data_IF_355231736079
#
_entry.id   IF_355231736079
#
_cell.length_a   1.000
_cell.length_b   1.000
_cell.length_c   1.000
_cell.angle_alpha   90.00
_cell.angle_beta   90.00
_cell.angle_gamma   90.00
#
_symmetry.space_group_name_H-M   'P 1'
#
loop_
_entity.id
_entity.type
_entity.pdbx_description
1 polymer ?
#
# COMPACT_ATOMS: atom_id res chain seq x y z
N UNK A 1 2.39 5.64 -3.57
CA UNK A 1 2.37 4.41 -2.35
C UNK A 1 3.76 3.51 -2.77
N UNK A 2 3.91 2.49 -2.31
CA UNK A 2 4.76 1.29 -3.17
C UNK A 2 4.65 0.72 -4.46
N UNK A 3 3.59 0.28 -5.21
CA UNK A 3 3.22 -0.12 -5.96
C UNK A 3 2.95 1.38 -7.07
N UNK A 4 4.33 1.27 -7.90
CA UNK A 4 4.70 2.87 -8.61
C UNK A 4 5.82 2.52 -9.20
N UNK A 5 6.10 2.66 -10.32
CA UNK A 5 7.66 3.00 -11.43
C UNK A 5 8.78 3.04 -10.35
N UNK A 6 8.52 4.27 -9.26
CA UNK A 6 9.66 4.96 -8.92
C UNK A 6 10.29 3.72 -7.92
N UNK A 7 9.42 2.46 -7.35
CA UNK A 7 9.76 2.14 -7.02
C UNK A 7 10.30 0.18 -7.88
N UNK A 8 9.98 0.10 -8.71
CA UNK A 8 10.35 -0.75 -9.50
C UNK A 8 11.90 -0.75 -9.79
N UNK A 9 12.42 -2.15 -9.69
CA UNK A 9 14.04 -2.42 -9.57
C UNK A 9 14.76 -1.81 -8.59
N UNK A 10 14.50 -1.08 -7.42
CA UNK A 10 15.01 -0.58 -6.29
C UNK A 10 15.16 -1.56 -4.89
N UNK A 11 16.64 -1.24 -4.65
CA UNK A 11 17.00 -2.01 -3.17
C UNK A 11 15.72 -1.61 -2.11
N UNK A 12 15.88 -2.41 -1.72
CA UNK A 12 15.16 -1.97 -0.42
C UNK A 12 15.44 -1.15 0.66
N UNK A 13 14.62 0.21 0.59
CA UNK A 13 14.90 1.23 1.10
C UNK A 13 15.53 1.22 2.70
N UNK A 14 16.73 1.55 3.23
CA UNK A 14 17.54 1.61 4.24
C UNK A 14 17.28 2.25 5.22
N UNK A 15 17.10 3.69 4.34
CA UNK A 15 16.52 4.68 5.17
C UNK A 15 15.30 4.68 5.60
N UNK A 16 15.14 5.98 6.78
CA UNK A 16 13.65 6.47 6.79
C UNK A 16 12.38 6.90 5.96
N UNK A 17 11.57 6.35 5.94
CA UNK A 17 10.68 6.46 4.68
C UNK A 17 10.02 7.60 5.24
N UNK A 18 9.72 8.46 3.90
CA UNK A 18 9.22 10.10 3.90
C UNK A 18 7.76 10.40 4.80
N UNK A 19 7.21 9.04 5.01
CA UNK A 19 5.79 9.69 6.06
C UNK A 19 5.47 7.46 6.69
N UNK A 20 4.31 8.19 7.48
CA UNK A 20 4.25 6.55 8.57
C UNK A 20 3.73 5.92 7.43
N UNK A 21 2.68 6.28 6.64
CA UNK A 21 2.16 5.45 5.81
C UNK A 21 2.93 4.16 4.90
N UNK A 22 3.88 4.91 4.34
CA UNK A 22 4.80 4.37 4.06
C UNK A 22 5.81 3.15 4.98
N UNK A 23 6.02 3.83 6.13
CA UNK A 23 6.54 2.58 7.33
C UNK A 23 5.66 1.58 7.58
N UNK A 24 4.03 1.81 7.61
CA UNK A 24 2.61 0.87 7.35
C UNK A 24 2.88 -0.31 6.42
N UNK A 25 3.02 0.33 5.42
CA UNK A 25 2.75 -0.40 4.17
C UNK A 25 4.28 -1.27 4.04
N UNK A 26 5.55 -0.80 4.49
CA UNK A 26 6.65 -1.74 4.23
C UNK A 26 6.37 -2.73 5.22
N UNK A 27 5.51 -2.59 6.87
CA UNK A 27 5.52 -3.71 7.17
C UNK A 27 4.32 -4.92 6.90
N UNK A 28 3.06 -4.65 5.91
CA UNK A 28 2.37 -5.29 5.01
C UNK A 28 3.93 -5.97 3.66
N UNK A 29 4.54 -5.21 3.73
CA UNK A 29 5.27 -6.20 2.33
C UNK A 29 6.00 -6.82 3.12
N UNK A 30 6.56 -6.85 4.43
CA UNK A 30 7.42 -7.84 5.01
C UNK A 30 6.41 -9.17 4.92
N UNK A 31 5.41 -8.78 5.63
CA UNK A 31 4.70 -10.04 6.05
C UNK A 31 3.98 -10.74 4.48
N UNK A 32 4.06 -9.90 3.46
CA UNK A 32 3.62 -10.42 2.02
C UNK A 32 4.52 -11.74 1.89
N UNK A 33 6.13 -11.55 1.94
CA UNK A 33 6.88 -12.21 1.61
C UNK A 33 8.28 -11.69 1.65
N UNK A 34 8.63 -10.09 1.85
CA UNK A 34 9.47 -9.28 2.03
C UNK A 34 9.84 -8.45 0.34
N UNK A 35 10.76 -8.06 0.67
CA UNK A 35 11.21 -6.50 -0.84
C UNK A 35 11.23 -7.80 -2.04
N UNK A 36 12.43 -8.40 -2.20
CA UNK A 36 12.50 -9.45 -3.08
C UNK A 36 10.95 -10.22 -4.00
N UNK A 37 10.50 -10.54 -2.87
CA UNK A 37 8.76 -11.11 -3.94
C UNK A 37 7.84 -9.85 -3.93
N UNK A 38 7.81 -8.70 -3.41
CA UNK A 38 7.63 -7.31 -3.61
C UNK A 38 8.10 -7.23 -5.06
N UNK A 39 9.25 -6.72 -5.33
CA UNK A 39 10.01 -6.14 -6.85
C UNK A 39 9.23 -7.49 -7.97
N UNK A 40 9.14 -8.76 -7.26
CA UNK A 40 8.54 -9.78 -8.47
C UNK A 40 7.34 -9.34 -9.24
N UNK A 41 6.52 -8.73 -7.91
CA UNK A 41 5.21 -8.70 -8.19
C UNK A 41 4.96 -6.98 -8.97
N UNK A 42 6.15 -6.41 -9.11
CA UNK A 42 5.86 -4.70 -9.50
C UNK A 42 6.52 -5.14 -11.03
N UNK A 43 7.44 -6.07 -10.95
CA UNK A 43 7.93 -6.24 -12.42
C UNK A 43 6.45 -6.88 -13.36
N UNK A 44 5.84 -8.11 -12.55
CA UNK A 44 4.83 -8.65 -13.29
C UNK A 44 3.56 -7.30 -13.90
N UNK A 45 3.69 -6.37 -12.23
CA UNK A 45 2.54 -4.97 -12.98
C UNK A 45 2.48 -4.35 -14.19
N UNK A 46 4.14 -4.07 -14.09
CA UNK A 46 5.32 -3.46 -14.97
C UNK A 46 4.83 -3.71 -16.43
N UNK A 47 5.08 -4.85 -16.61
CA UNK A 47 5.03 -5.86 -17.44
C UNK A 47 3.52 -5.45 -18.54
N UNK A 48 2.61 -5.86 -17.48
CA UNK A 48 0.79 -5.31 -17.96
C UNK A 48 1.05 -3.81 -18.45
N UNK A 49 1.49 -3.02 -17.15
CA UNK A 49 1.42 -1.56 -18.05
C UNK A 49 2.11 -1.39 -19.15
N UNK A 50 2.82 -1.57 -19.47
CA UNK A 50 4.07 -1.42 -20.52
C UNK A 50 2.49 -1.94 -21.71
N UNK A 51 2.35 -3.12 -21.88
CA UNK A 51 0.92 -3.74 -22.72
C UNK A 51 -0.48 -2.82 -22.75
N UNK A 52 -0.84 -2.27 -22.05
CA UNK A 52 -1.58 -1.53 -22.04
C UNK A 52 -1.62 0.31 -22.09
N UNK A 53 -0.66 0.75 -22.17
CA UNK A 53 0.35 1.86 -21.75
C UNK A 53 -0.56 2.53 -21.23
N UNK A 54 -0.59 1.76 -19.55
CA UNK A 54 -0.74 2.38 -18.51
C UNK A 54 0.76 2.32 -17.32
N UNK A 55 -0.18 2.26 -16.14
CA UNK A 55 0.60 2.16 -14.80
C UNK A 55 1.02 1.06 -13.92
N UNK A 56 1.77 1.56 -13.11
CA UNK A 56 1.69 -0.15 -11.83
C UNK A 56 0.72 0.15 -11.22
N UNK A 57 0.26 1.43 -10.50
CA UNK A 57 -0.64 1.40 -9.53
C UNK A 57 -2.35 1.86 -10.55
N UNK A 58 -2.64 1.86 -11.78
CA UNK A 58 -3.60 1.30 -12.39
C UNK A 58 -3.73 0.00 -12.90
N UNK A 59 -3.05 -0.51 -13.11
CA UNK A 59 -3.01 -2.25 -13.01
C UNK A 59 -3.44 -2.69 -11.86
N UNK A 60 -2.42 -2.89 -10.77
CA UNK A 60 -3.04 -3.01 -9.67
C UNK A 60 -4.56 -3.04 -9.16
N UNK A 61 -4.90 -1.31 -9.45
CA UNK A 61 -6.17 -0.94 -8.82
C UNK A 61 -7.47 -2.04 -10.12
N UNK A 62 -7.34 -2.04 -11.02
CA UNK A 62 -7.70 -2.82 -11.68
C UNK A 62 -8.23 -4.27 -11.71
N UNK A 63 -7.00 -4.55 -10.85
CA UNK A 63 -6.51 -6.01 -10.51
C UNK A 63 -7.66 -6.42 -9.00
N UNK A 64 -7.82 -5.50 -8.67
CA UNK A 64 -8.22 -5.32 -6.90
C UNK A 64 -9.88 -5.50 -7.47
N UNK A 65 -10.35 -4.43 -8.41
CA UNK A 65 -11.50 -4.07 -8.87
C UNK A 65 -12.05 -5.04 -9.76
N UNK A 66 -11.47 -6.05 -10.53
CA UNK A 66 -11.93 -7.50 -10.89
C UNK A 66 -12.50 -8.70 -9.91
N UNK A 67 -12.27 -8.33 -8.55
CA UNK A 67 -12.53 -9.51 -8.07
C UNK A 67 -13.98 -9.51 -7.76
N UNK A 68 -15.11 -10.64 -7.77
CA UNK A 68 -16.42 -10.53 -7.69
C UNK A 68 -16.76 -9.64 -6.80
N UNK A 69 -16.11 -9.30 -5.41
CA UNK A 69 -16.74 -8.89 -4.21
C UNK A 69 -16.32 -7.19 -3.85
N UNK A 70 -15.87 -6.68 -5.13
CA UNK A 70 -14.97 -5.09 -5.30
C UNK A 70 -16.11 -5.05 -5.81
N UNK A 71 -16.58 -3.42 -5.34
CA UNK A 71 -17.30 -2.51 -6.29
C UNK A 71 -16.71 -1.72 -6.71
N UNK A 72 -15.74 -0.64 -5.43
CA UNK A 72 -15.26 0.20 -5.95
C UNK A 72 -13.54 0.00 -5.14
N UNK A 73 -12.73 0.98 -5.70
CA UNK A 73 -11.73 1.13 -5.38
C UNK A 73 -11.31 2.36 -4.57
N UNK A 74 -10.68 2.77 -3.73
CA UNK A 74 -10.38 4.15 -2.55
C UNK A 74 -9.20 4.25 -3.30
N UNK A 75 -8.59 5.35 -3.85
CA UNK A 75 -7.47 5.77 -4.30
C UNK A 75 -6.75 7.26 -3.18
N UNK A 76 -6.08 7.01 -2.39
CA UNK A 76 -5.16 8.41 -2.17
C UNK A 76 -4.37 8.75 -2.95
N UNK A 77 -4.66 10.42 -3.22
CA UNK A 77 -3.94 11.38 -4.24
C UNK A 77 -3.73 12.05 -3.31
N UNK A 78 -2.03 12.63 -3.37
CA UNK A 78 -1.55 14.06 -2.98
C UNK A 78 -1.24 14.52 -3.62
N UNK A 79 -2.04 14.57 -5.00
CA UNK A 79 -1.80 15.76 -6.04
C UNK A 79 -3.00 15.53 -7.35
N UNK A 80 -3.24 16.02 -8.32
CA UNK A 80 -4.49 15.80 -9.12
C UNK A 80 -3.37 14.96 -10.13
N UNK A 81 -2.02 15.21 -10.29
CA UNK A 81 -0.97 14.32 -11.51
C UNK A 81 -1.25 13.07 -12.21
N UNK A 82 -2.21 12.05 -11.02
CA UNK A 82 -2.81 10.79 -11.20
C UNK A 82 -4.12 11.03 -11.70
N UNK A 83 -4.78 12.03 -11.55
CA UNK A 83 -6.44 11.76 -11.95
C UNK A 83 -6.58 10.77 -13.51
N UNK A 84 -5.84 11.94 -14.41
CA UNK A 84 -5.91 11.62 -16.03
C UNK A 84 -5.72 9.64 -16.12
N UNK A 85 -4.09 9.30 -15.48
CA UNK A 85 -4.25 8.10 -15.17
C UNK A 85 -5.62 7.07 -14.49
N UNK A 86 -5.94 7.24 -13.91
CA UNK A 86 -7.02 6.63 -12.67
C UNK A 86 -8.11 6.76 -13.72
N UNK A 87 -8.51 7.88 -14.36
CA UNK A 87 -9.75 7.75 -14.70
C UNK A 87 -9.50 7.09 -15.88
N UNK A 88 -8.25 5.99 -16.86
CA UNK A 88 -8.37 5.11 -17.81
C UNK A 88 -8.38 3.72 -17.20
N UNK A 89 -8.75 3.36 -15.92
CA UNK A 89 -8.49 1.96 -15.56
C UNK A 89 -9.79 1.14 -16.18
N UNK A 90 -10.81 1.83 -16.32
CA UNK A 90 -11.97 1.46 -17.21
C UNK A 90 -12.00 0.88 -18.70
N UNK A 91 -11.07 1.29 -19.11
CA UNK A 91 -11.01 1.57 -20.48
C UNK A 91 -10.04 -0.03 -21.00
N UNK A 92 -9.79 -0.85 -20.47
CA UNK A 92 -9.50 -1.83 -20.90
C UNK A 92 -9.85 -3.01 -19.91
N UNK A 93 -9.53 -4.49 -19.87
CA UNK A 93 -9.86 -5.63 -18.97
C UNK A 93 -8.07 -6.52 -19.07
N UNK A 94 -7.91 -7.22 -17.14
CA UNK A 94 -6.74 -8.07 -17.55
C UNK A 94 -7.33 -9.27 -18.17
N UNK A 95 -6.47 -9.77 -19.01
CA UNK A 95 -6.78 -11.09 -19.64
C UNK A 95 -6.38 -11.71 -18.73
N UNK A 96 -6.52 -13.72 -19.24
CA UNK A 96 -6.29 -14.57 -18.95
C UNK A 96 -4.38 -14.63 -18.18
N UNK A 97 -3.96 -14.18 -19.27
CA UNK A 97 -2.80 -14.33 -19.00
C UNK A 97 -2.07 -12.92 -18.28
N UNK A 98 -2.36 -11.98 -17.78
CA UNK A 98 -2.39 -10.92 -17.27
C UNK A 98 -2.69 -11.37 -15.46
N UNK A 99 -3.69 -12.09 -15.91
CA UNK A 99 -4.06 -12.62 -14.19
C UNK A 99 -3.55 -14.03 -13.50
N UNK A 100 -2.44 -14.60 -14.87
CA UNK A 100 -1.68 -15.58 -13.99
C UNK A 100 -0.35 -15.41 -13.88
N UNK A 101 0.06 -14.45 -14.58
CA UNK A 101 1.19 -13.62 -13.92
C UNK A 101 1.26 -12.52 -12.78
N UNK A 102 0.15 -12.25 -12.49
CA UNK A 102 0.10 -11.77 -10.83
C UNK A 102 0.02 -12.66 -10.13
N UNK A 103 -0.93 -13.71 -10.04
CA UNK A 103 -1.17 -14.71 -9.48
C UNK A 103 -0.16 -15.79 -9.17
N UNK A 104 1.10 -15.93 -10.55
CA UNK A 104 1.74 -16.54 -10.11
C UNK A 104 3.16 -15.43 -8.68
N UNK A 105 2.70 -14.52 -8.59
CA UNK A 105 3.22 -14.26 -7.38
C UNK A 105 2.75 -13.79 -6.56
N UNK A 106 1.40 -13.58 -6.31
CA UNK A 106 0.27 -13.85 -4.72
C UNK A 106 0.31 -14.91 -4.61
N UNK A 107 0.52 -15.72 -5.22
CA UNK A 107 0.04 -17.33 -4.31
C UNK A 107 1.42 -17.71 -3.38
N UNK A 108 2.47 -16.84 -4.02
CA UNK A 108 3.50 -17.24 -2.80
C UNK A 108 3.86 -16.52 -1.76
N UNK A 109 2.77 -15.70 -1.62
CA UNK A 109 2.89 -14.99 -0.25
C UNK A 109 2.57 -15.59 1.12
N UNK A 110 3.16 -15.15 2.13
CA UNK A 110 3.13 -15.75 3.44
C UNK A 110 2.20 -15.24 4.30
N UNK A 111 1.78 -13.55 3.54
CA UNK A 111 0.93 -13.01 4.22
C UNK A 111 0.18 -11.75 4.11
N UNK A 112 -0.38 -10.82 4.55
CA UNK A 112 -0.47 -11.10 6.07
C UNK A 112 -1.14 -11.88 6.66
N UNK A 113 -1.64 -12.61 8.03
CA UNK A 113 -2.48 -13.68 8.35
C UNK A 113 -3.27 -13.06 9.02
N UNK A 114 -4.57 -13.98 9.83
CA UNK A 114 -5.55 -13.21 10.93
C UNK A 114 -6.63 -12.51 10.20
N UNK A 115 -7.72 -11.91 10.91
CA UNK A 115 -8.96 -11.23 10.48
C UNK A 115 -8.27 -9.78 10.79
N UNK A 116 -9.63 -8.80 10.21
CA UNK A 116 -9.65 -7.75 9.84
C UNK A 116 -9.04 -6.64 11.20
N UNK A 117 -7.35 -5.75 11.56
CA UNK A 117 -7.28 -5.06 12.16
C UNK A 117 -6.24 -6.57 13.25
N UNK A 118 -6.35 -7.27 13.57
CA UNK A 118 -5.72 -8.49 14.06
C UNK A 118 -4.28 -7.84 14.43
N UNK A 119 -3.26 -7.69 13.35
CA UNK A 119 -2.30 -7.11 13.10
C UNK A 119 -1.64 -6.08 14.17
N UNK A 120 -2.98 -5.53 13.91
CA UNK A 120 -3.11 -3.86 14.55
C UNK A 120 -3.49 -3.56 16.17
N UNK A 121 -4.12 -4.78 16.63
CA UNK A 121 -4.29 -5.43 17.72
C UNK A 121 -3.25 -6.06 19.04
N UNK A 122 -2.81 -5.98 18.09
CA UNK A 122 -0.98 -6.92 18.65
C UNK A 122 -0.20 -5.69 19.08
N UNK A 123 -0.51 -4.83 20.32
CA UNK A 123 0.37 -3.67 20.71
C UNK A 123 2.42 -4.22 20.74
N UNK A 124 2.26 -5.40 20.79
CA UNK A 124 3.78 -5.81 21.12
C UNK A 124 4.32 -5.68 19.86
N UNK A 125 3.72 -6.57 19.27
CA UNK A 125 3.77 -6.72 17.59
C UNK A 125 4.12 -5.45 16.48
N UNK A 126 5.02 -5.80 15.45
CA UNK A 126 5.43 -4.48 15.02
C UNK A 126 4.51 -3.95 14.61
N UNK A 127 3.04 -4.21 14.15
CA UNK A 127 1.76 -3.54 13.25
C UNK A 127 1.29 -2.48 14.34
N UNK A 128 1.33 -3.13 15.59
CA UNK A 128 0.92 -2.21 16.77
C UNK A 128 1.45 -2.04 17.27
N UNK A 129 2.99 -1.59 17.88
CA UNK A 129 3.84 -1.20 18.23
C UNK A 129 4.04 0.49 17.14
N UNK A 130 3.64 0.43 16.17
CA UNK A 130 3.94 1.66 15.58
C UNK A 130 2.42 2.39 15.07
N UNK A 131 1.43 1.99 16.36
CA UNK A 131 0.12 2.56 15.93
C UNK A 131 -0.04 3.94 17.13
N UNK A 132 -0.56 4.50 16.70
CA UNK A 132 -0.84 6.09 17.12
C UNK A 132 -2.33 5.75 17.83
N UNK A 133 -2.68 5.35 19.22
CA UNK A 133 -3.68 4.39 19.89
C UNK A 133 -4.61 6.01 20.39
N UNK A 134 -4.06 7.12 20.64
CA UNK A 134 -4.69 8.68 21.15
C UNK A 134 -4.08 9.25 20.66
N UNK A 135 -4.67 9.90 19.32
CA UNK A 135 -3.89 11.38 18.41
C UNK A 135 -4.31 12.61 19.25
N UNK A 136 -5.02 12.18 20.51
CA UNK A 136 -6.12 13.88 21.45
C UNK A 136 -5.33 13.96 22.65
N UNK A 137 -4.08 12.67 23.24
CA UNK A 137 -3.32 12.53 23.96
C UNK A 137 -2.29 13.80 24.44
N UNK A 138 -2.43 14.79 23.13
CA UNK A 138 -1.39 15.81 23.46
C UNK A 138 -1.73 17.41 23.21
N UNK A 139 -3.03 17.79 24.38
CA UNK A 139 -3.36 19.27 24.37
C UNK A 139 -3.67 19.45 25.62
N UNK A 140 -3.33 18.83 26.54
CA UNK A 140 -3.77 19.38 27.94
C UNK A 140 -2.56 19.15 28.67
N UNK A 141 -1.61 20.35 28.69
CA UNK A 141 -0.12 20.14 29.45
C UNK A 141 0.37 21.46 29.56
N UNK A 142 -0.28 22.68 29.26
CA UNK A 142 0.21 24.14 29.24
C UNK A 142 -0.77 24.88 29.46
N UNK A 143 -1.23 25.12 29.96
CA UNK A 143 -1.97 26.70 30.33
C UNK A 143 -2.82 26.72 31.72
N UNK A 144 -1.71 26.83 32.61
CA UNK A 144 -2.53 27.14 34.16
C UNK A 144 -1.21 27.39 35.04
N UNK A 145 -0.82 29.06 35.07
CA UNK A 145 -0.10 29.26 36.14
C UNK A 145 0.04 30.59 36.13
N UNK A 146 -0.91 31.63 36.01
CA UNK A 146 -0.75 33.30 36.48
C UNK A 146 -1.93 33.22 37.36
N UNK A 147 -2.11 33.27 38.90
CA UNK A 147 -2.64 33.65 39.83
C UNK A 147 -1.55 34.24 41.29
N UNK A 148 -1.70 35.16 41.94
CA UNK A 148 -0.98 35.63 43.05
C UNK A 148 0.38 36.04 42.83
N UNK A 149 0.87 37.34 43.27
CA UNK A 149 -0.30 38.26 43.54
C UNK A 149 0.88 39.54 44.31
#
# INVERSE_FOLDING_TARGET
GFLSEHWLGRPEPSAALANRSLTKYKLIIDDFGGWALFQELLTALAGIARKRGSDIASVATRAVLDLPQVAAAIVGATGAAHLPAHARIDAWRLQTEDRAAIASVTDRRRGPKGDVYELERDRTGPHGAIMKYNSNALASGGAAEVVRG
#
